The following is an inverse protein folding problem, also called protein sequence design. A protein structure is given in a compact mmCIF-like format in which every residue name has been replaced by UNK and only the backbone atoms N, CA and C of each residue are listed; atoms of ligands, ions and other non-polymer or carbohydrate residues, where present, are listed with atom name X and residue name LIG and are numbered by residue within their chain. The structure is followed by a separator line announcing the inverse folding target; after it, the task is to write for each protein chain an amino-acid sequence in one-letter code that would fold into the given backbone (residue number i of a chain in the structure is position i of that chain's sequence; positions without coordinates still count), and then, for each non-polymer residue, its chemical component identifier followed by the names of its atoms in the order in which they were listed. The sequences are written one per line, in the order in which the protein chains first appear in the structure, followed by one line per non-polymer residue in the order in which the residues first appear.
data_IF_162361100105
#
_entry.id   IF_162361100105
#
_cell.length_a   1.000
_cell.length_b   1.000
_cell.length_c   1.000
_cell.angle_alpha   90.00
_cell.angle_beta   90.00
_cell.angle_gamma   90.00
#
_symmetry.space_group_name_H-M   'P 1'
#
loop_
_entity.id
_entity.type
_entity.pdbx_description
1 polymer ?
#
# COMPACT_ATOMS: atom_id res chain seq x y z
N UNK A 1 -14.66 1.02 19.19
CA UNK A 1 -13.54 1.83 18.56
C UNK A 1 -13.50 0.99 17.46
N UNK A 2 -13.27 2.58 16.30
CA UNK A 2 -13.22 1.89 15.15
C UNK A 2 -12.15 2.20 14.42
N UNK A 3 -11.68 0.95 13.45
CA UNK A 3 -10.39 1.27 12.87
C UNK A 3 -10.08 1.33 11.48
N UNK A 4 -8.91 1.79 10.69
CA UNK A 4 -9.17 1.79 9.31
C UNK A 4 -7.90 1.47 8.42
N UNK A 5 -8.15 0.97 7.76
CA UNK A 5 -7.29 0.52 6.37
C UNK A 5 -7.58 1.45 5.66
N UNK A 6 -6.45 2.30 4.65
CA UNK A 6 -6.50 2.57 3.28
C UNK A 6 -5.49 1.60 2.73
N UNK A 7 -6.32 1.13 1.69
CA UNK A 7 -5.93 0.27 0.82
C UNK A 7 -5.53 1.26 -0.19
N UNK A 8 -4.56 1.97 -0.43
CA UNK A 8 -4.04 3.00 -1.63
C UNK A 8 -2.89 2.02 -1.86
N UNK A 9 -2.45 2.63 -3.60
CA UNK A 9 -1.79 1.91 -4.27
C UNK A 9 -1.22 2.78 -5.13
N UNK A 10 -0.10 2.97 -5.39
CA UNK A 10 0.82 3.62 -6.31
C UNK A 10 0.75 3.04 -7.92
N UNK A 11 0.44 4.09 -8.46
CA UNK A 11 0.61 3.21 -10.35
C UNK A 11 1.74 3.92 -10.63
N UNK A 12 3.25 3.56 -10.38
CA UNK A 12 4.30 4.27 -10.97
C UNK A 12 4.37 5.47 -10.07
N UNK A 13 4.25 6.58 -10.14
CA UNK A 13 4.29 8.21 -9.19
C UNK A 13 2.65 8.35 -8.87
N UNK A 14 1.63 7.99 -9.65
CA UNK A 14 0.15 8.35 -9.33
C UNK A 14 -0.14 7.33 -8.34
N UNK A 15 -0.68 8.24 -7.36
CA UNK A 15 -1.69 7.27 -5.91
C UNK A 15 -3.07 7.33 -6.67
N UNK A 16 -3.92 6.43 -6.40
CA UNK A 16 -4.99 5.79 -5.90
C UNK A 16 -5.32 5.27 -4.41
N UNK A 17 -6.24 6.62 -4.28
CA UNK A 17 -6.53 6.39 -2.59
C UNK A 17 -7.94 6.81 -2.53
N UNK A 18 -8.64 6.03 -3.56
CA UNK A 18 -9.61 6.37 -3.26
C UNK A 18 -10.78 5.29 -2.48
N UNK A 19 -10.69 4.63 -1.96
CA UNK A 19 -10.79 3.20 -1.06
C UNK A 19 -10.83 3.38 0.53
N UNK A 20 -11.73 3.06 1.55
CA UNK A 20 -11.23 3.27 3.16
C UNK A 20 -11.80 1.75 3.82
N UNK A 21 -11.29 1.13 4.12
CA UNK A 21 -11.93 -0.37 4.86
C UNK A 21 -11.91 0.23 6.64
N UNK A 22 -13.48 0.60 6.33
CA UNK A 22 -13.56 0.63 8.50
C UNK A 22 -14.18 -0.67 8.93
N UNK A 23 -13.31 -0.63 10.20
CA UNK A 23 -14.28 -2.02 10.93
C UNK A 23 -13.58 -1.81 12.30
N UNK A 24 -14.25 -2.72 13.48
CA UNK A 24 -14.30 -2.82 14.84
C UNK A 24 -13.61 -4.50 14.92
N UNK A 25 -12.85 -4.31 16.12
CA UNK A 25 -12.53 -5.05 17.14
C UNK A 25 -13.16 -5.36 18.30
N UNK A 26 -13.40 -7.03 18.50
CA UNK A 26 -13.13 -7.27 20.25
C UNK A 26 -12.57 -7.46 21.15
N UNK A 27 -11.33 -7.84 20.35
CA UNK A 27 -9.96 -8.03 20.82
C UNK A 27 -9.03 -6.93 20.52
N UNK A 28 -8.54 -6.20 21.49
CA UNK A 28 -7.74 -5.02 21.09
C UNK A 28 -6.15 -5.42 21.09
N UNK A 29 -6.24 -6.92 21.59
CA UNK A 29 -4.65 -7.18 22.19
C UNK A 29 -4.15 -7.50 20.67
N UNK A 30 -4.74 -7.99 19.80
CA UNK A 30 -3.57 -8.70 18.55
C UNK A 30 -3.32 -7.73 17.90
N UNK A 31 -3.01 -6.62 18.36
CA UNK A 31 -2.90 -5.38 17.56
C UNK A 31 -1.91 -4.54 18.20
N UNK A 32 -0.69 -3.77 17.54
CA UNK A 32 -0.52 -2.98 18.49
C UNK A 32 -0.64 -1.36 17.57
N UNK A 33 -0.77 -0.38 18.11
CA UNK A 33 -1.22 0.82 17.67
C UNK A 33 -0.70 1.95 17.89
N UNK A 34 -0.76 2.93 17.03
CA UNK A 34 0.45 4.21 17.34
C UNK A 34 -0.73 5.25 16.67
N UNK A 35 -0.66 6.60 18.17
CA UNK A 35 -1.45 7.56 17.81
C UNK A 35 -0.84 8.65 17.06
N UNK A 36 -2.05 9.05 15.92
CA UNK A 36 -1.04 10.04 15.45
C UNK A 36 -2.34 10.78 14.76
N UNK A 37 -2.17 11.87 14.84
CA UNK A 37 -2.85 13.41 14.93
C UNK A 37 -4.68 12.82 15.70
N UNK A 38 -4.13 12.54 16.72
CA UNK A 38 -5.51 12.41 17.37
C UNK A 38 -6.18 11.02 16.99
N UNK A 39 -6.12 10.34 16.19
CA UNK A 39 -6.51 8.95 15.69
C UNK A 39 -5.38 7.64 16.12
N UNK A 40 -6.34 6.55 16.56
CA UNK A 40 -5.30 5.42 16.58
C UNK A 40 -5.29 4.60 15.32
N UNK A 41 -3.92 4.47 14.88
CA UNK A 41 -3.72 3.74 13.86
C UNK A 41 -3.23 2.52 13.99
N UNK A 42 -3.73 1.09 13.67
CA UNK A 42 -2.57 -0.22 13.09
C UNK A 42 -1.59 -0.04 12.88
N UNK A 43 -0.53 -0.27 13.86
CA UNK A 43 0.87 -0.32 13.07
C UNK A 43 1.67 -1.71 12.95
N UNK A 44 0.74 -2.56 13.77
CA UNK A 44 1.27 -4.31 13.82
C UNK A 44 0.41 -5.42 13.90
N UNK A 45 0.03 -6.27 13.37
CA UNK A 45 -1.17 -7.19 14.16
C UNK A 45 -0.14 -8.51 14.20
N UNK A 46 -0.11 -8.88 15.69
CA UNK A 46 0.63 -10.15 16.36
C UNK A 46 -0.18 -11.50 16.32
N UNK A 47 -1.35 -11.12 15.46
CA UNK A 47 -2.01 -12.72 15.33
C UNK A 47 -2.61 -12.51 14.65
N UNK A 48 -2.58 -13.18 13.22
CA UNK A 48 -3.40 -12.98 12.17
C UNK A 48 -4.75 -13.62 12.41
N UNK A 49 -4.43 -15.08 13.04
CA UNK A 49 -5.69 -15.38 13.21
C UNK A 49 -6.65 -15.08 14.05
N UNK A 50 -6.21 -14.56 15.41
CA UNK A 50 -7.14 -13.86 16.21
C UNK A 50 -7.44 -12.48 15.96
N UNK A 51 -7.28 -11.38 14.68
CA UNK A 51 -7.28 -10.34 14.21
C UNK A 51 -8.43 -11.02 13.44
N UNK A 52 -8.47 -11.80 12.92
CA UNK A 52 -9.46 -11.78 11.48
C UNK A 52 -10.90 -12.47 12.20
N UNK A 53 -10.74 -13.46 13.48
CA UNK A 53 -12.29 -13.82 14.50
C UNK A 53 -12.72 -12.36 14.93
N UNK A 54 -11.79 -11.21 15.85
CA UNK A 54 -11.89 -10.13 16.05
C UNK A 54 -12.75 -8.99 15.58
N UNK A 55 -12.38 -9.33 14.22
CA UNK A 55 -12.52 -8.17 12.95
C UNK A 55 -14.32 -8.31 13.26
N UNK A 56 -14.92 -7.17 12.95
CA UNK A 56 -15.96 -7.18 13.04
C UNK A 56 -16.56 -5.77 11.86
N UNK A 57 -18.12 -5.70 11.78
CA UNK A 57 -18.60 -4.30 11.13
C UNK A 57 -17.67 -3.89 10.47
N UNK A 58 -17.06 -4.54 9.39
CA UNK A 58 -16.41 -4.32 7.89
C UNK A 58 -17.32 -3.73 6.82
N UNK A 59 -17.19 -2.76 6.70
CA UNK A 59 -17.40 -1.60 6.06
C UNK A 59 -16.37 -1.42 5.05
N UNK A 60 -16.45 -1.24 3.22
CA UNK A 60 -15.50 -0.70 2.13
C UNK A 60 -16.33 0.66 1.65
N UNK A 61 -15.40 1.50 1.86
CA UNK A 61 -15.98 2.82 1.34
C UNK A 61 -15.12 3.37 0.20
N UNK A 62 -15.61 4.06 -1.05
CA UNK A 62 -15.05 4.72 -2.06
C UNK A 62 -15.85 5.82 -1.73
N UNK A 63 -14.79 7.19 -2.13
CA UNK A 63 -15.29 8.28 -2.52
C UNK A 63 -16.14 8.74 -0.80
N UNK A 64 -15.99 7.89 0.19
CA UNK A 64 -17.07 8.35 1.29
C UNK A 64 -18.79 7.36 1.22
N UNK A 65 -18.89 6.83 0.03
CA UNK A 65 -19.72 5.80 0.12
C UNK A 65 -19.61 4.44 0.09
N UNK A 66 -20.32 3.98 0.75
CA UNK A 66 -20.65 2.37 1.48
C UNK A 66 -20.75 1.95 0.21
N UNK A 67 -19.51 0.99 -0.40
CA UNK A 67 -19.53 0.00 -1.35
C UNK A 67 -20.00 -1.60 -1.18
N UNK A 68 -19.74 -1.76 0.05
CA UNK A 68 -19.55 -3.44 0.53
C UNK A 68 -19.28 -3.13 1.73
N UNK A 69 -19.86 -4.68 2.18
CA UNK A 69 -20.50 -4.90 3.52
C UNK A 69 -19.39 -6.41 3.83
N UNK A 70 -18.62 -6.99 4.59
CA UNK A 70 -17.96 -8.16 4.76
C UNK A 70 -18.19 -8.53 6.48
N UNK A 71 -17.98 -10.16 6.00
CA UNK A 71 -18.24 -11.04 7.50
C UNK A 71 -16.52 -11.23 7.81
N UNK A 72 -15.17 -11.33 6.82
CA UNK A 72 -13.92 -11.44 6.61
C UNK A 72 -13.64 -10.49 6.42
N UNK A 73 -12.48 -10.06 6.96
CA UNK A 73 -11.36 -9.00 6.71
C UNK A 73 -10.12 -9.05 5.91
N UNK A 74 -9.69 -10.47 5.79
CA UNK A 74 -9.02 -10.53 4.75
C UNK A 74 -9.59 -10.95 3.68
N UNK A 75 -10.89 -11.28 3.15
CA UNK A 75 -11.57 -10.71 1.88
C UNK A 75 -11.44 -9.37 1.62
N UNK A 76 -12.12 -9.01 2.84
CA UNK A 76 -12.64 -7.14 2.83
C UNK A 76 -11.14 -6.63 1.97
N UNK A 77 -9.86 -6.87 2.48
CA UNK A 77 -8.76 -5.78 2.20
C UNK A 77 -8.55 -6.41 0.76
N UNK A 78 -8.50 -8.03 0.89
CA UNK A 78 -8.27 -8.43 -0.96
C UNK A 78 -8.70 -7.96 -1.70
N UNK A 79 -10.34 -7.68 -1.82
CA UNK A 79 -11.10 -7.06 -3.01
C UNK A 79 -10.72 -5.80 -2.76
N UNK A 80 -11.06 -5.02 -1.53
CA UNK A 80 -10.66 -3.53 -1.78
C UNK A 80 -9.30 -2.95 -2.92
N UNK A 81 -8.01 -3.77 -2.20
CA UNK A 81 -6.74 -4.12 -3.31
C UNK A 81 -6.94 -4.08 -4.51
N UNK A 82 -7.97 -5.28 -4.96
CA UNK A 82 -7.92 -5.77 -6.23
C UNK A 82 -8.93 -4.66 -7.00
N UNK A 83 -9.72 -3.60 -6.30
CA UNK A 83 -10.33 -2.78 -6.88
C UNK A 83 -9.59 -1.66 -6.96
N UNK A 84 -8.42 -1.24 -6.54
CA UNK A 84 -7.81 0.15 -5.81
C UNK A 84 -6.44 -0.30 -7.38
N UNK A 85 -5.83 -1.47 -7.46
CA UNK A 85 -5.00 -1.89 -8.38
C UNK A 85 -5.79 -1.84 -9.78
N UNK A 86 -7.50 -2.67 -10.24
CA UNK A 86 -8.19 -2.32 -11.18
C UNK A 86 -7.79 -0.58 -11.99
N UNK A 87 -8.71 -0.18 -10.68
CA UNK A 87 -8.55 1.40 -11.29
C UNK A 87 -6.99 1.56 -11.82
N UNK A 88 -5.69 1.70 -10.61
CA UNK A 88 -4.38 1.77 -11.14
C UNK A 88 -4.38 1.41 -12.28
N UNK A 89 -4.72 0.29 -13.10
CA UNK A 89 -4.27 -0.44 -14.21
C UNK A 89 -4.93 -0.04 -15.24
N UNK A 90 -6.09 1.15 -15.30
CA UNK A 90 -6.57 2.02 -16.41
C UNK A 90 -5.50 3.00 -16.65
N UNK A 91 -4.38 3.35 -16.38
CA UNK A 91 -3.34 4.28 -16.84
C UNK A 91 -2.50 3.19 -17.48
N UNK A 92 -2.44 2.33 -17.44
CA UNK A 92 -0.94 1.34 -18.21
C UNK A 92 -0.25 1.45 -17.45
N UNK A 93 0.28 1.56 -16.18
CA UNK A 93 1.51 1.55 -15.16
C UNK A 93 2.41 0.60 -15.68
N UNK A 94 4.26 1.10 -15.24
CA UNK A 94 4.70 -0.13 -15.45
C UNK A 94 4.74 -0.95 -14.01
N UNK A 95 4.47 -0.73 -12.85
CA UNK A 95 4.53 -1.11 -11.69
C UNK A 95 3.69 -0.73 -11.15
N UNK A 96 2.85 -1.11 -10.02
CA UNK A 96 1.39 -1.28 -8.88
C UNK A 96 1.81 -1.64 -7.83
N UNK A 97 2.12 -0.46 -6.77
CA UNK A 97 2.73 -1.08 -5.28
C UNK A 97 1.80 -0.40 -4.80
N UNK A 98 1.21 -1.56 -3.46
CA UNK A 98 0.70 -1.21 -2.19
C UNK A 98 1.57 0.37 -1.66
N UNK A 99 0.94 1.13 -1.08
CA UNK A 99 1.24 2.48 0.01
C UNK A 99 1.31 1.83 0.93
N UNK A 100 2.95 2.32 1.64
CA UNK A 100 2.81 1.83 2.97
C UNK A 100 3.17 3.33 3.69
N UNK A 101 3.11 3.44 5.24
CA UNK A 101 2.89 4.35 6.24
C UNK A 101 1.77 3.87 7.09
N UNK A 102 1.77 5.20 7.70
CA UNK A 102 0.50 5.05 8.37
C UNK A 102 -0.48 5.34 8.30
N UNK A 103 -1.61 4.14 8.47
CA UNK A 103 -3.27 3.67 8.07
C UNK A 103 -3.45 3.20 6.73
N UNK A 104 -1.88 2.73 6.26
CA UNK A 104 -2.17 1.28 5.56
C UNK A 104 -1.98 0.20 6.08
N UNK A 105 -2.40 -1.17 5.25
CA UNK A 105 -2.16 -2.00 6.17
C UNK A 105 -0.77 -2.41 6.29
N UNK A 106 -0.90 -3.17 7.79
CA UNK A 106 0.90 -3.12 7.68
C UNK A 106 1.41 -4.32 6.79
N UNK A 107 2.67 -4.15 6.78
CA UNK A 107 3.72 -4.98 5.79
C UNK A 107 3.11 -6.50 5.65
N UNK A 108 3.35 -7.01 6.91
CA UNK A 108 2.70 -8.22 7.26
C UNK A 108 1.44 -9.09 6.61
N UNK A 109 0.15 -7.87 6.80
CA UNK A 109 -0.70 -7.68 6.31
C UNK A 109 -0.62 -8.02 5.17
N UNK A 110 -0.38 -6.66 4.11
CA UNK A 110 -0.58 -6.40 3.00
C UNK A 110 0.29 -7.81 1.67
N UNK A 111 0.76 -8.29 2.58
CA UNK A 111 1.27 -9.76 1.66
C UNK A 111 0.78 -11.05 1.66
N UNK A 112 -0.28 -10.99 2.16
CA UNK A 112 -1.45 -11.87 2.59
C UNK A 112 -2.25 -11.38 1.53
N UNK A 113 -2.39 -10.07 1.29
CA UNK A 113 -3.85 -9.72 0.91
C UNK A 113 -3.42 -8.88 -0.55
N UNK A 114 -2.51 -8.43 -1.01
CA UNK A 114 -2.40 -7.54 -1.86
C UNK A 114 -1.85 -8.42 -3.41
N UNK A 115 -3.05 -8.10 -4.40
CA UNK A 115 -2.88 -9.36 -5.43
C UNK A 115 -0.93 -9.82 -6.32
N UNK A 116 -0.16 -8.55 -5.83
CA UNK A 116 0.47 -8.82 -6.77
C UNK A 116 1.89 -9.03 -5.59
N UNK A 117 2.73 -9.90 -6.69
CA UNK A 117 4.08 -9.91 -5.43
C UNK A 117 4.79 -8.10 -5.53
N UNK A 118 5.71 -7.89 -4.72
CA UNK A 118 6.01 -6.68 -4.04
C UNK A 118 7.36 -6.86 -3.95
N UNK A 119 8.10 -6.08 -3.71
CA UNK A 119 9.38 -5.97 -2.76
C UNK A 119 9.63 -4.79 -2.22
N UNK A 120 9.88 -4.74 -0.95
CA UNK A 120 10.09 -4.13 -0.16
C UNK A 120 11.65 -4.21 0.13
N UNK A 121 12.54 -3.33 -0.57
CA UNK A 121 13.96 -2.86 0.07
C UNK A 121 14.34 -2.72 1.56
N UNK A 122 14.55 -3.20 2.61
CA UNK A 122 15.30 -3.35 3.95
C UNK A 122 15.44 -1.83 3.86
N UNK A 123 15.36 -1.17 4.74
CA UNK A 123 16.14 0.46 4.81
C UNK A 123 17.72 -0.08 4.85
N UNK A 124 18.38 0.71 4.08
CA UNK A 124 19.11 0.86 4.38
C UNK A 124 20.85 1.01 5.09
N UNK A 125 20.90 0.15 5.86
CA UNK A 125 21.99 -0.17 7.01
C UNK A 125 22.64 1.88 7.02
N UNK A 126 23.36 2.02 5.85
CA UNK A 126 24.07 2.97 5.69
C UNK A 126 23.32 3.83 4.40
N UNK A 127 22.85 4.59 5.25
CA UNK A 127 21.61 5.94 4.44
C UNK A 127 22.55 6.81 3.72
N UNK A 128 24.13 6.96 3.98
CA UNK A 128 24.97 7.75 3.22
C UNK A 128 25.81 7.41 2.03
N UNK A 129 26.12 5.99 2.19
CA UNK A 129 26.38 5.00 1.00
C UNK A 129 25.40 5.03 0.23
N UNK A 130 23.86 4.18 0.77
CA UNK A 130 23.09 4.37 -0.25
C UNK A 130 22.39 5.82 -1.02
N UNK A 131 22.31 6.79 -0.26
CA UNK A 131 22.53 7.95 -1.24
C UNK A 131 23.31 8.31 -1.97
N UNK A 132 24.58 7.96 -1.79
CA UNK A 132 26.23 8.52 -2.57
C UNK A 132 25.29 7.46 -3.93
N UNK A 133 25.41 5.97 -3.88
CA UNK A 133 24.81 5.13 -4.90
C UNK A 133 23.88 5.42 -5.61
N UNK A 134 22.46 5.91 -4.97
CA UNK A 134 21.43 6.06 -5.82
C UNK A 134 21.67 7.46 -6.50
N UNK A 135 22.34 8.82 -6.14
CA UNK A 135 22.79 9.87 -6.86
C UNK A 135 23.41 9.57 -8.60
N UNK A 136 24.15 8.39 -7.62
CA UNK A 136 25.37 8.12 -9.32
C UNK A 136 24.44 7.46 -10.39
N UNK A 137 23.47 6.52 -9.61
CA UNK A 137 22.63 5.54 -10.73
C UNK A 137 21.72 6.26 -11.28
N UNK A 138 21.31 7.59 -11.40
CA UNK A 138 20.30 8.55 -11.34
C UNK A 138 21.08 9.19 -12.42
N UNK A 139 22.72 9.76 -12.12
CA UNK A 139 23.64 10.12 -13.56
C UNK A 139 23.71 9.05 -14.57
N UNK A 140 23.53 8.02 -14.02
CA UNK A 140 24.24 6.91 -15.66
C UNK A 140 22.37 6.49 -16.23
N UNK A 141 21.23 6.47 -15.69
CA UNK A 141 20.50 6.51 -16.37
C UNK A 141 19.93 7.35 -17.45
N UNK A 142 20.04 8.68 -16.34
CA UNK A 142 20.10 9.91 -17.33
C UNK A 142 20.83 10.31 -19.24
N UNK A 143 21.94 9.70 -18.36
CA UNK A 143 22.29 9.87 -19.81
C UNK A 143 22.01 8.38 -20.62
N UNK A 144 21.73 7.35 -20.30
CA UNK A 144 21.31 6.45 -21.13
C UNK A 144 19.67 6.55 -21.97
N UNK A 145 18.88 7.60 -21.39
CA UNK A 145 18.05 8.26 -22.33
C UNK A 145 18.03 9.44 -23.17
N UNK A 146 19.32 10.02 -22.95
CA UNK A 146 19.91 10.90 -23.90
C UNK A 146 20.74 10.55 -25.17
N UNK A 147 21.22 9.10 -24.82
CA UNK A 147 21.66 8.04 -26.10
C UNK A 147 20.49 7.76 -26.96
N UNK A 148 19.73 7.48 -26.38
CA UNK A 148 18.18 6.82 -26.90
C UNK A 148 17.65 7.92 -27.97
N UNK A 149 17.54 9.03 -27.77
CA UNK A 149 17.18 10.38 -28.14
C UNK A 149 17.84 10.47 -29.34
N UNK A 150 19.49 10.20 -29.43
CA UNK A 150 20.12 10.64 -30.45
C UNK A 150 20.23 10.01 -31.95
N UNK A 151 19.30 8.51 -31.62
CA UNK A 151 19.39 7.48 -32.45
C UNK A 151 18.27 7.60 -33.33
N UNK A 152 17.50 8.24 -33.26
CA UNK A 152 16.02 8.83 -34.19
C UNK A 152 16.44 10.37 -34.61
N UNK A 153 16.92 10.59 -35.98
CA UNK A 153 16.74 11.21 -37.09
C UNK A 153 17.65 11.21 -38.12
N UNK A 154 17.96 10.16 -39.16
CA UNK A 154 18.62 10.17 -40.39
C UNK A 154 17.44 11.10 -41.15
N UNK A 155 17.63 12.55 -41.23
CA UNK A 155 16.79 13.13 -42.96
C UNK A 155 17.53 12.26 -44.02
#
# INVERSE_FOLDING_TARGET
MEFFFFPDVYADRYLVDSYVLSFKLRNRACVRTKEWEGREYITEVLDWEEFKKSAYDIVLYEYGDEVARFSDIELALSEAYRMACLEASRRIPKVIEPALGIGSPPLDVLKRVFPFNFTHEAFPEDLNKFLDDLVKNLETETMEWEKIDDDEISF
#
